data_IF_117859356384
#
_entry.id   IF_117859356384
#
_cell.length_a   1.000
_cell.length_b   1.000
_cell.length_c   1.000
_cell.angle_alpha   90.00
_cell.angle_beta   90.00
_cell.angle_gamma   90.00
#
_symmetry.space_group_name_H-M   'P 1'
#
loop_
_entity.id
_entity.type
_entity.pdbx_description
1 polymer ?
#
# COMPACT_ATOMS: atom_id res chain seq x y z
N UNK A 1 -3.69 -20.32 39.94
CA UNK A 1 -3.43 -19.05 41.10
C UNK A 1 -2.00 -18.34 40.89
N UNK A 2 -1.96 -17.54 40.10
CA UNK A 2 -0.52 -16.94 40.19
C UNK A 2 -0.99 -15.32 39.17
N UNK A 3 -1.37 -14.17 39.54
CA UNK A 3 -1.62 -12.63 39.17
C UNK A 3 0.15 -12.15 38.42
N UNK A 4 -0.18 -11.86 37.71
CA UNK A 4 1.12 -10.65 36.68
C UNK A 4 0.17 -9.88 36.17
N UNK A 5 -0.22 -8.64 36.84
CA UNK A 5 -0.69 -7.54 36.25
C UNK A 5 0.58 -6.87 35.40
N UNK A 6 0.19 -6.46 34.57
CA UNK A 6 1.21 -4.88 34.17
C UNK A 6 0.08 -3.86 33.58
N UNK A 7 -0.04 -3.38 34.61
CA UNK A 7 -0.71 -1.44 34.68
C UNK A 7 0.39 -0.94 33.50
N UNK A 8 -0.20 -0.33 32.74
CA UNK A 8 0.21 0.36 31.71
C UNK A 8 -0.64 1.80 31.20
N UNK A 9 -0.75 2.76 32.21
CA UNK A 9 -1.66 3.83 32.15
C UNK A 9 -0.55 4.88 31.81
N UNK A 10 -0.60 5.48 30.35
CA UNK A 10 -0.70 6.92 29.66
C UNK A 10 -0.98 6.36 28.40
N UNK A 11 -2.46 7.37 28.08
CA UNK A 11 -2.33 8.49 27.92
C UNK A 11 -2.23 9.01 26.23
N UNK A 12 -2.55 8.37 25.53
CA UNK A 12 -2.13 9.52 24.57
C UNK A 12 -3.84 9.10 24.01
N UNK A 13 -4.19 10.50 24.01
CA UNK A 13 -5.92 11.06 23.20
C UNK A 13 -6.25 10.14 21.94
N UNK A 14 -7.13 9.92 22.22
CA UNK A 14 -8.29 9.19 20.98
C UNK A 14 -8.02 9.98 20.09
N UNK A 15 -7.02 9.88 18.97
CA UNK A 15 -7.32 10.01 17.66
C UNK A 15 -8.54 10.45 17.41
N UNK A 16 -9.05 11.30 17.56
CA UNK A 16 -10.69 11.83 16.29
C UNK A 16 -10.14 12.15 15.80
N UNK A 17 -9.93 10.80 14.67
CA UNK A 17 -10.23 10.55 12.57
C UNK A 17 -11.18 11.67 12.74
N UNK A 18 -11.41 12.90 12.52
CA UNK A 18 -12.21 13.44 12.23
C UNK A 18 -12.48 13.71 10.80
N UNK A 19 -12.82 12.72 9.98
CA UNK A 19 -13.01 12.23 9.05
C UNK A 19 -14.71 13.68 8.88
N UNK A 20 -14.09 14.63 8.44
CA UNK A 20 -15.56 15.71 8.67
C UNK A 20 -16.28 15.34 7.23
N UNK A 21 -16.93 14.15 7.39
CA UNK A 21 -17.81 14.41 6.51
C UNK A 21 -18.39 15.43 5.88
N UNK A 22 -18.65 15.62 4.97
CA UNK A 22 -19.52 16.98 4.09
C UNK A 22 -20.74 17.11 4.79
N UNK A 23 -21.46 15.76 5.27
CA UNK A 23 -22.99 16.11 6.03
C UNK A 23 -22.59 17.06 7.45
N UNK A 24 -21.79 16.73 7.96
CA UNK A 24 -21.43 17.30 9.05
C UNK A 24 -20.94 18.92 9.01
N UNK A 25 -19.99 18.98 7.96
CA UNK A 25 -19.86 20.43 7.63
C UNK A 25 -20.96 21.63 6.95
N UNK A 26 -22.00 20.99 6.18
CA UNK A 26 -23.37 21.42 6.19
C UNK A 26 -23.99 21.56 7.65
N UNK A 27 -24.14 20.71 8.62
CA UNK A 27 -24.95 20.65 9.10
C UNK A 27 -23.98 22.23 10.46
N UNK A 28 -22.79 22.24 10.18
CA UNK A 28 -22.11 23.36 11.00
C UNK A 28 -22.35 24.52 10.28
N UNK A 29 -22.00 24.62 9.19
CA UNK A 29 -21.66 25.86 8.40
C UNK A 29 -22.47 26.15 7.24
N UNK A 30 -23.30 25.43 6.63
CA UNK A 30 -24.41 25.89 6.03
C UNK A 30 -25.76 26.05 6.11
N UNK A 31 -25.68 25.37 7.10
CA UNK A 31 -27.38 25.64 7.79
C UNK A 31 -27.32 26.58 8.94
N UNK A 32 -28.65 27.43 8.97
CA UNK A 32 -28.63 28.26 10.21
C UNK A 32 -28.74 27.05 12.05
N UNK A 33 -27.73 28.32 12.66
CA UNK A 33 -27.77 27.61 14.12
C UNK A 33 -29.31 27.66 14.43
N UNK A 34 -29.52 26.80 15.27
CA UNK A 34 -30.55 26.29 15.47
C UNK A 34 -32.02 26.05 14.89
N UNK A 35 -32.04 25.90 13.47
CA UNK A 35 -32.78 25.40 12.39
C UNK A 35 -33.32 24.05 12.61
N UNK A 36 -34.35 23.47 12.50
CA UNK A 36 -34.59 21.90 12.59
C UNK A 36 -34.17 21.48 11.10
N UNK A 37 -34.06 20.33 10.78
CA UNK A 37 -33.63 19.61 9.42
C UNK A 37 -35.05 19.56 8.70
N UNK A 38 -36.15 19.28 9.36
CA UNK A 38 -37.25 19.46 9.26
C UNK A 38 -37.38 20.80 8.07
N UNK A 39 -37.63 21.69 8.76
CA UNK A 39 -37.34 23.13 8.05
C UNK A 39 -36.10 23.67 7.31
N UNK A 40 -35.09 22.91 7.61
CA UNK A 40 -34.21 23.30 6.35
C UNK A 40 -34.64 22.29 4.94
N UNK A 41 -35.02 21.23 5.21
CA UNK A 41 -35.74 20.32 4.10
C UNK A 41 -36.74 20.84 3.51
N UNK A 42 -37.51 21.53 4.32
CA UNK A 42 -38.83 22.24 3.57
C UNK A 42 -38.24 23.24 2.50
N UNK A 43 -37.03 24.80 3.27
CA UNK A 43 -36.79 25.34 2.15
C UNK A 43 -35.48 25.15 1.13
N UNK A 44 -35.00 23.95 1.33
CA UNK A 44 -34.10 23.48 0.32
C UNK A 44 -35.44 22.69 -1.08
N UNK A 45 -36.35 22.65 -0.32
CA UNK A 45 -37.35 22.25 -1.39
C UNK A 45 -37.63 20.51 -1.75
N UNK A 46 -36.52 19.93 -0.44
CA UNK A 46 -36.06 18.16 -0.50
C UNK A 46 -36.69 17.67 0.81
N UNK A 47 -36.86 16.39 0.44
CA UNK A 47 -37.56 15.45 1.23
C UNK A 47 -36.85 15.15 2.94
N UNK A 48 -37.24 15.73 3.58
CA UNK A 48 -36.40 15.49 5.18
C UNK A 48 -35.76 14.47 5.23
N UNK A 49 -36.19 13.16 4.42
CA UNK A 49 -35.31 11.66 4.96
C UNK A 49 -34.11 12.01 3.82
N UNK A 50 -33.85 12.56 2.68
CA UNK A 50 -33.01 12.86 2.16
C UNK A 50 -31.94 13.95 2.52
N UNK A 51 -32.36 15.04 3.28
CA UNK A 51 -31.18 16.03 3.79
C UNK A 51 -30.79 14.86 4.97
N UNK A 52 -31.94 14.23 5.84
CA UNK A 52 -31.36 13.66 6.92
C UNK A 52 -30.26 12.48 6.66
N UNK A 53 -30.54 12.08 5.56
CA UNK A 53 -29.27 10.85 5.09
C UNK A 53 -28.08 11.26 4.46
N UNK A 54 -28.21 12.63 3.77
CA UNK A 54 -26.87 13.38 3.88
C UNK A 54 -26.24 14.16 5.24
N UNK A 55 -26.79 14.68 6.08
CA UNK A 55 -26.19 15.01 7.21
C UNK A 55 -25.44 14.44 8.08
N UNK A 56 -26.01 12.71 7.93
CA UNK A 56 -25.84 11.99 8.70
C UNK A 56 -24.55 11.30 8.30
N UNK A 57 -24.50 11.34 6.96
CA UNK A 57 -23.27 10.35 5.88
C UNK A 57 -23.56 9.55 5.53
N UNK A 58 -24.80 9.17 5.27
CA UNK A 58 -25.55 8.17 4.50
C UNK A 58 -25.95 8.12 2.98
N UNK A 59 -26.12 9.54 2.81
CA UNK A 59 -26.04 9.82 1.29
C UNK A 59 -24.82 10.82 0.91
N UNK A 60 -24.44 10.64 0.00
CA UNK A 60 -23.54 11.55 -1.08
C UNK A 60 -24.17 12.72 -1.16
N UNK A 61 -23.67 13.76 -1.41
CA UNK A 61 -24.11 15.47 -1.96
C UNK A 61 -23.97 14.66 -3.50
N UNK A 62 -25.39 15.68 -4.10
CA UNK A 62 -25.68 15.31 -5.14
C UNK A 62 -25.14 16.89 -6.18
N UNK A 63 -24.85 17.18 -7.27
CA UNK A 63 -25.25 18.24 -7.92
C UNK A 63 -26.22 19.28 -7.22
N UNK A 64 -27.04 18.58 -8.07
CA UNK A 64 -28.58 19.07 -7.58
C UNK A 64 -28.65 19.51 -6.10
N UNK A 65 -28.25 18.98 -5.44
CA UNK A 65 -28.31 19.36 -3.59
C UNK A 65 -27.31 20.26 -3.33
N UNK A 66 -26.18 20.28 -3.96
CA UNK A 66 -25.26 21.68 -3.63
C UNK A 66 -25.80 22.65 -4.22
N UNK A 67 -26.30 22.63 -5.42
CA UNK A 67 -27.28 24.02 -6.14
C UNK A 67 -28.24 24.93 -5.10
N UNK A 68 -29.29 23.63 -4.61
CA UNK A 68 -29.75 24.39 -3.63
C UNK A 68 -29.56 24.69 -2.04
N UNK A 69 -28.39 23.91 -1.89
CA UNK A 69 -27.56 24.44 -0.86
C UNK A 69 -26.97 25.95 -0.89
N UNK A 70 -26.51 26.13 -2.09
CA UNK A 70 -25.93 27.97 -2.71
C UNK A 70 -27.20 28.91 -2.45
N UNK A 71 -28.08 28.02 -3.37
CA UNK A 71 -29.54 28.94 -3.50
C UNK A 71 -30.69 29.30 -2.21
N UNK A 72 -30.54 28.17 -1.25
CA UNK A 72 -31.31 28.60 -0.12
C UNK A 72 -30.06 29.07 1.17
N UNK A 73 -28.96 28.81 1.09
CA UNK A 73 -27.92 29.32 1.97
C UNK A 73 -26.92 29.85 2.24
N UNK A 74 -26.48 30.48 0.94
CA UNK A 74 -25.34 31.08 0.20
C UNK A 74 -24.18 30.20 0.28
N UNK A 75 -24.18 28.89 0.41
CA UNK A 75 -23.26 28.03 0.18
C UNK A 75 -22.53 28.12 -0.97
N UNK A 76 -21.09 27.97 -0.75
CA UNK A 76 -20.17 27.98 -1.67
C UNK A 76 -20.19 26.61 -2.42
N UNK A 77 -20.92 26.02 -3.75
CA UNK A 77 -21.10 24.88 -4.55
C UNK A 77 -19.92 24.36 -4.94
N UNK A 78 -18.70 25.34 -5.27
CA UNK A 78 -17.37 24.42 -5.64
C UNK A 78 -16.91 23.84 -4.67
N UNK A 79 -17.21 24.30 -3.44
CA UNK A 79 -16.00 24.24 -2.37
C UNK A 79 -16.82 22.90 -1.71
N UNK A 80 -18.48 23.27 -1.83
CA UNK A 80 -19.05 21.51 -1.35
C UNK A 80 -18.93 20.13 -2.07
N UNK A 81 -18.79 20.23 -3.23
CA UNK A 81 -18.40 19.59 -4.11
C UNK A 81 -17.06 19.29 -4.43
N UNK A 82 -15.96 19.57 -4.24
CA UNK A 82 -14.38 19.74 -3.69
C UNK A 82 -14.07 19.04 -2.62
N UNK A 83 -15.08 19.26 -1.49
CA UNK A 83 -15.26 18.46 -0.23
C UNK A 83 -16.14 17.01 -0.45
N UNK A 84 -16.97 16.96 -1.05
CA UNK A 84 -17.32 15.35 -1.43
C UNK A 84 -16.65 14.58 -2.37
N UNK A 85 -16.11 15.26 -3.15
CA UNK A 85 -14.64 14.44 -3.69
C UNK A 85 -13.51 13.84 -3.29
N UNK A 86 -13.42 14.66 -2.36
CA UNK A 86 -12.20 14.31 -1.56
C UNK A 86 -12.64 13.13 -0.24
N UNK A 87 -13.68 13.22 0.31
CA UNK A 87 -14.42 12.23 0.92
C UNK A 87 -14.15 10.72 -0.12
N UNK A 88 -15.22 11.04 -1.50
CA UNK A 88 -14.98 9.98 -2.24
C UNK A 88 -13.92 9.14 -2.48
N UNK A 89 -12.62 10.16 -2.46
CA UNK A 89 -11.65 9.52 -3.13
C UNK A 89 -10.90 8.94 -1.82
N UNK A 90 -11.40 9.25 -0.14
CA UNK A 90 -10.57 8.01 0.98
C UNK A 90 -11.61 6.87 0.81
N UNK A 91 -12.52 7.29 0.70
CA UNK A 91 -13.72 5.81 0.83
C UNK A 91 -13.23 5.14 -0.06
N UNK A 92 -12.64 5.07 -1.64
CA UNK A 92 -12.65 4.59 -2.37
C UNK A 92 -10.64 3.86 -1.99
N UNK A 93 -9.94 5.01 -1.39
CA UNK A 93 -9.07 4.47 -1.21
C UNK A 93 -8.54 2.68 0.09
N UNK A 94 -10.39 2.67 0.91
CA UNK A 94 -10.16 1.60 1.17
C UNK A 94 -10.80 0.52 0.54
N UNK A 95 -11.69 0.77 -0.63
CA UNK A 95 -12.02 -0.09 -1.53
C UNK A 95 -10.87 -0.60 -2.39
N UNK A 96 -10.38 0.40 -3.14
CA UNK A 96 -8.97 0.33 -3.61
C UNK A 96 -8.29 -0.95 -3.36
N UNK A 97 -7.76 -0.63 -1.90
CA UNK A 97 -7.06 -1.63 -1.59
C UNK A 97 -7.44 -2.85 -1.47
N UNK A 98 -8.35 -3.82 -1.97
CA UNK A 98 -9.08 -4.55 -2.44
C UNK A 98 -9.20 -5.46 -3.81
N UNK A 99 -9.01 -3.82 -4.95
CA UNK A 99 -8.52 -4.58 -5.43
C UNK A 99 -7.45 -4.35 -6.56
N UNK A 100 -6.65 -5.23 -6.49
CA UNK A 100 -5.30 -5.71 -7.01
C UNK A 100 -5.54 -5.58 -8.57
N UNK A 101 -5.04 -4.52 -9.49
CA UNK A 101 -5.64 -4.58 -10.37
C UNK A 101 -4.03 -4.45 -10.82
N UNK A 102 -3.58 -5.84 -11.54
CA UNK A 102 -2.00 -5.95 -12.55
C UNK A 102 -2.02 -5.20 -13.15
N UNK A 103 -0.75 -4.26 -13.15
CA UNK A 103 -0.33 -3.13 -14.18
C UNK A 103 0.08 -3.92 -15.62
N UNK A 104 -0.40 -3.67 -16.49
CA UNK A 104 -0.12 -4.52 -18.19
C UNK A 104 1.02 -4.19 -18.43
N UNK A 105 1.60 -5.12 -17.83
CA UNK A 105 2.91 -5.05 -18.68
C UNK A 105 2.68 -6.12 -20.26
N UNK A 106 3.22 -5.69 -21.56
CA UNK A 106 2.96 -6.28 -22.37
C UNK A 106 3.92 -7.33 -22.57
N UNK A 107 3.44 -8.61 -22.56
CA UNK A 107 3.81 -9.85 -23.20
C UNK A 107 4.74 -9.76 -24.27
N UNK A 108 5.79 -10.11 -24.36
CA UNK A 108 7.06 -10.22 -25.39
C UNK A 108 7.85 -9.30 -25.06
N UNK A 109 8.54 -9.01 -23.82
CA UNK A 109 9.71 -8.74 -23.98
C UNK A 109 10.58 -10.45 -24.43
N UNK A 110 11.01 -10.78 -25.75
CA UNK A 110 11.63 -11.89 -26.63
C UNK A 110 13.16 -11.85 -25.36
N UNK A 111 13.43 -11.54 -24.19
CA UNK A 111 14.82 -11.47 -23.47
C UNK A 111 14.39 -13.42 -23.69
N UNK A 112 15.68 -13.97 -24.00
CA UNK A 112 15.96 -15.31 -23.87
C UNK A 112 16.90 -15.37 -22.43
N UNK A 113 16.76 -16.35 -21.96
CA UNK A 113 17.84 -16.62 -20.60
C UNK A 113 19.34 -16.65 -21.33
N UNK A 114 19.95 -16.96 -22.43
CA UNK A 114 21.06 -16.70 -23.05
C UNK A 114 21.41 -15.17 -23.21
N UNK A 115 20.57 -14.12 -23.36
CA UNK A 115 20.93 -12.68 -23.25
C UNK A 115 21.00 -12.55 -21.76
N UNK A 116 20.56 -12.68 -20.92
CA UNK A 116 20.82 -12.73 -19.39
C UNK A 116 21.82 -12.99 -19.12
N UNK A 117 22.45 -14.22 -19.74
CA UNK A 117 23.73 -15.01 -18.94
C UNK A 117 24.66 -14.22 -19.97
N UNK A 118 24.80 -13.87 -20.85
CA UNK A 118 25.78 -13.04 -22.07
C UNK A 118 25.75 -11.60 -21.55
N UNK A 119 24.80 -11.16 -21.03
CA UNK A 119 24.62 -10.02 -20.44
C UNK A 119 25.72 -9.90 -18.97
N UNK A 120 25.45 -10.57 -18.39
CA UNK A 120 25.98 -10.89 -17.08
C UNK A 120 27.52 -11.17 -17.36
N UNK A 121 28.11 -11.79 -18.40
CA UNK A 121 29.45 -12.17 -18.30
C UNK A 121 30.04 -11.34 -19.10
N UNK A 122 29.37 -10.47 -20.35
CA UNK A 122 30.22 -9.02 -20.55
C UNK A 122 30.09 -8.33 -20.02
N UNK A 123 29.27 -7.66 -18.89
CA UNK A 123 28.79 -6.33 -18.34
C UNK A 123 29.73 -6.53 -16.63
N UNK A 124 30.26 -5.56 -16.65
CA UNK A 124 30.92 -5.31 -15.52
C UNK A 124 29.91 -4.57 -13.65
N UNK A 125 29.33 -3.84 -15.00
CA UNK A 125 28.01 -3.36 -14.26
C UNK A 125 26.99 -3.95 -13.78
N UNK A 126 26.53 -5.29 -14.82
CA UNK A 126 25.69 -6.56 -14.16
C UNK A 126 25.71 -6.68 -12.80
N UNK A 127 26.41 -6.62 -11.80
CA UNK A 127 26.12 -6.89 -10.42
C UNK A 127 25.66 -5.67 -9.91
N UNK A 128 25.67 -4.32 -10.23
CA UNK A 128 24.98 -3.27 -9.78
C UNK A 128 23.48 -3.12 -10.10
N UNK A 129 23.39 -3.63 -11.48
CA UNK A 129 22.02 -3.60 -12.16
C UNK A 129 21.14 -4.68 -12.06
N UNK A 130 21.78 -5.99 -11.72
CA UNK A 130 20.86 -7.10 -10.91
C UNK A 130 19.94 -6.95 -9.72
N UNK A 131 19.73 -6.01 -8.82
CA UNK A 131 19.21 -6.00 -7.71
C UNK A 131 17.92 -4.93 -8.15
N UNK A 132 18.42 -4.47 -9.12
CA UNK A 132 17.31 -3.16 -9.62
C UNK A 132 16.35 -3.95 -10.54
N UNK A 133 16.92 -5.02 -11.38
CA UNK A 133 16.13 -5.86 -12.57
C UNK A 133 15.34 -6.85 -11.51
N UNK A 134 16.04 -7.41 -10.54
CA UNK A 134 15.26 -8.37 -9.80
C UNK A 134 13.91 -7.27 -9.00
N UNK A 135 14.18 -6.62 -8.68
CA UNK A 135 12.99 -5.70 -8.10
C UNK A 135 11.76 -5.40 -8.84
N UNK A 136 12.36 -4.75 -10.52
CA UNK A 136 11.38 -4.49 -11.44
C UNK A 136 10.55 -5.94 -11.80
N UNK A 137 11.25 -7.48 -11.55
CA UNK A 137 10.51 -8.55 -12.30
C UNK A 137 9.56 -8.97 -10.83
N UNK A 138 10.35 -8.60 -9.21
CA UNK A 138 9.28 -8.98 -8.38
C UNK A 138 8.12 -8.03 -8.18
N UNK A 139 8.30 -6.65 -8.59
CA UNK A 139 6.86 -6.00 -8.96
C UNK A 139 5.79 -6.60 -9.52
N UNK A 140 6.23 -7.14 -10.71
CA UNK A 140 5.79 -7.00 -11.95
C UNK A 140 4.81 -8.95 -11.66
N UNK A 141 5.26 -9.85 -11.52
CA UNK A 141 5.30 -11.17 -11.21
C UNK A 141 4.37 -11.30 -9.80
N UNK A 142 5.03 -10.55 -8.66
CA UNK A 142 4.45 -11.16 -7.14
C UNK A 142 3.12 -10.87 -7.48
N UNK A 143 2.71 -11.40 -6.07
CA UNK A 143 1.30 -11.34 -5.26
C UNK A 143 1.36 -10.88 -3.75
N UNK A 144 0.45 -10.08 -3.61
CA UNK A 144 0.54 -9.62 -2.07
C UNK A 144 1.78 -9.39 -1.75
N UNK A 145 2.41 -8.70 -2.28
CA UNK A 145 3.46 -8.17 -1.49
C UNK A 145 3.41 -7.16 -0.70
N UNK A 146 3.95 -7.30 0.67
CA UNK A 146 3.86 -6.52 1.84
C UNK A 146 5.33 -5.37 1.44
N UNK A 147 6.65 -6.26 1.83
CA UNK A 147 7.98 -5.26 1.12
C UNK A 147 8.31 -6.00 0.62
N UNK A 148 9.34 -4.93 -0.28
CA UNK A 148 10.31 -5.53 -1.01
C UNK A 148 11.53 -4.60 -0.78
N UNK A 149 12.84 -5.12 -0.51
CA UNK A 149 13.88 -4.28 -0.16
C UNK A 149 15.31 -4.84 -1.26
N UNK A 150 15.04 -4.34 -2.48
CA UNK A 150 16.57 -4.63 -3.23
C UNK A 150 17.47 -3.40 -3.72
N UNK A 151 18.50 -3.39 -2.47
CA UNK A 151 19.12 -1.96 -3.04
C UNK A 151 20.28 -2.32 -4.16
N UNK A 152 19.82 -1.17 -5.13
CA UNK A 152 20.81 -0.97 -6.53
C UNK A 152 21.67 0.13 -6.17
N UNK A 153 22.41 0.24 -6.70
CA UNK A 153 23.34 1.44 -7.28
C UNK A 153 24.17 1.37 -5.74
N UNK A 154 24.29 2.86 -5.71
CA UNK A 154 24.91 3.25 -3.96
C UNK A 154 24.68 2.79 -3.11
N UNK A 155 23.41 2.50 -3.37
CA UNK A 155 22.67 1.46 -1.68
C UNK A 155 23.54 0.33 -1.66
N UNK A 156 23.93 -0.72 -2.57
CA UNK A 156 24.11 -1.54 -2.37
C UNK A 156 25.63 -2.27 -1.51
N UNK A 157 26.05 -1.39 -0.68
CA UNK A 157 27.20 -1.54 0.28
C UNK A 157 26.63 -1.68 1.30
N UNK A 158 25.07 -2.43 2.09
CA UNK A 158 24.38 -2.22 2.93
C UNK A 158 24.86 -3.41 3.72
N UNK A 159 25.31 -3.95 4.78
CA UNK A 159 25.35 -5.08 5.51
C UNK A 159 24.00 -5.87 5.76
N UNK A 160 24.01 -7.02 5.46
CA UNK A 160 23.07 -7.59 5.35
C UNK A 160 22.27 -8.68 4.49
N UNK A 161 21.33 -9.06 4.10
CA UNK A 161 20.68 -9.59 2.47
C UNK A 161 20.88 -8.82 1.61
N UNK A 162 21.27 -9.34 0.32
CA UNK A 162 21.41 -8.51 -1.08
C UNK A 162 19.87 -8.14 -1.40
N UNK A 163 18.60 -9.00 -0.79
CA UNK A 163 17.35 -8.43 -1.10
C UNK A 163 16.54 -8.95 0.17
N UNK A 164 14.91 -8.67 0.08
CA UNK A 164 14.51 -9.03 1.72
C UNK A 164 12.86 -8.59 0.98
N UNK A 165 12.06 -9.93 1.28
CA UNK A 165 10.62 -9.71 0.75
C UNK A 165 10.09 -10.12 1.46
N UNK A 166 8.77 -9.91 2.00
CA UNK A 166 7.35 -10.24 2.63
C UNK A 166 6.13 -10.12 1.29
N UNK A 167 6.40 -11.37 1.48
CA UNK A 167 4.35 -11.46 0.54
C UNK A 167 3.68 -12.56 1.03
N UNK A 168 1.91 -12.25 1.16
CA UNK A 168 1.18 -12.64 1.73
C UNK A 168 0.43 -13.87 1.00
N UNK A 169 1.19 -14.31 -0.56
CA UNK A 169 0.48 -15.43 -1.58
C UNK A 169 2.16 -15.38 -1.82
N UNK A 170 2.00 -17.19 -1.99
CA UNK A 170 3.27 -17.81 -2.73
C UNK A 170 3.14 -17.86 -4.52
N UNK A 171 4.48 -17.21 -5.26
CA UNK A 171 4.04 -17.65 -6.65
C UNK A 171 5.41 -18.58 -7.26
N UNK A 172 5.62 -19.06 -8.16
CA UNK A 172 6.71 -19.89 -8.50
C UNK A 172 7.90 -19.05 -8.40
N UNK A 173 8.15 -18.03 -8.41
CA UNK A 173 9.25 -17.03 -8.15
C UNK A 173 9.38 -16.91 -6.84
N UNK A 174 8.03 -16.15 -5.82
CA UNK A 174 8.62 -15.43 -4.58
C UNK A 174 7.82 -16.56 -3.67
N UNK A 175 8.16 -17.26 -2.41
CA UNK A 175 7.42 -17.49 -1.89
C UNK A 175 6.61 -17.14 -0.90
N UNK A 176 5.60 -17.28 -0.15
CA UNK A 176 4.76 -17.10 0.42
C UNK A 176 5.78 -16.79 1.99
N UNK A 177 4.96 -15.61 3.19
CA UNK A 177 5.54 -15.33 4.02
C UNK A 177 7.30 -14.71 4.22
N UNK A 178 8.21 -14.73 4.91
CA UNK A 178 9.28 -14.01 4.91
C UNK A 178 10.24 -14.84 3.57
N UNK A 179 11.19 -13.89 3.24
CA UNK A 179 12.59 -14.50 2.27
C UNK A 179 13.69 -13.55 2.11
N UNK A 180 14.31 -13.89 2.39
CA UNK A 180 16.06 -13.42 2.34
C UNK A 180 16.74 -13.75 1.29
N UNK A 181 17.18 -12.75 0.26
CA UNK A 181 17.97 -13.07 -0.91
C UNK A 181 19.44 -12.83 -0.87
N UNK A 182 19.91 -13.77 -1.74
CA UNK A 182 21.32 -13.14 -1.93
C UNK A 182 21.27 -13.42 -3.84
N UNK A 183 22.08 -12.30 -4.04
CA UNK A 183 22.49 -12.89 -5.20
C UNK A 183 23.75 -12.57 -6.12
N UNK A 184 24.40 -13.07 -6.61
CA UNK A 184 25.49 -13.08 -7.73
C UNK A 184 25.66 -13.09 -9.44
N UNK A 185 26.88 -12.58 -9.95
CA UNK A 185 27.23 -13.19 -11.57
C UNK A 185 28.04 -13.72 -11.68
N UNK A 186 28.83 -14.80 -10.72
CA UNK A 186 30.01 -15.36 -10.53
C UNK A 186 29.54 -16.84 -11.19
N UNK A 187 30.15 -16.90 -11.87
CA UNK A 187 30.70 -18.43 -12.59
C UNK A 187 30.84 -19.77 -12.32
N UNK A 188 30.44 -19.70 -10.95
CA UNK A 188 30.31 -20.77 -9.70
C UNK A 188 29.25 -20.50 -8.90
N UNK A 189 27.59 -20.48 -9.44
CA UNK A 189 26.61 -20.16 -8.55
C UNK A 189 26.68 -21.28 -7.48
N UNK A 190 26.66 -22.18 -7.17
CA UNK A 190 26.22 -23.04 -6.42
C UNK A 190 27.46 -22.97 -5.28
N UNK A 191 28.69 -23.10 -5.37
CA UNK A 191 29.58 -22.94 -4.67
C UNK A 191 29.35 -21.32 -3.86
N UNK A 192 28.86 -20.48 -4.34
CA UNK A 192 28.56 -19.22 -3.85
C UNK A 192 27.21 -19.32 -3.05
N UNK A 193 26.26 -19.62 -3.26
CA UNK A 193 25.11 -20.26 -2.79
C UNK A 193 25.49 -20.76 -1.47
N UNK A 194 26.24 -21.84 -1.59
CA UNK A 194 26.57 -22.59 -0.49
C UNK A 194 27.14 -21.71 0.98
N UNK A 195 28.26 -21.12 0.20
CA UNK A 195 28.93 -20.32 0.96
C UNK A 195 28.03 -19.10 1.61
N UNK A 196 27.27 -18.10 1.00
CA UNK A 196 26.42 -17.48 0.99
C UNK A 196 25.25 -17.94 2.34
N UNK A 197 24.64 -19.49 2.35
CA UNK A 197 23.53 -20.03 3.12
C UNK A 197 24.17 -20.37 4.23
N UNK A 198 25.70 -20.79 4.24
CA UNK A 198 26.69 -21.31 5.46
C UNK A 198 26.40 -20.05 6.02
N UNK A 199 27.28 -18.94 5.76
CA UNK A 199 27.00 -17.79 6.62
C UNK A 199 26.00 -17.16 7.17
N UNK A 200 24.55 -17.19 6.54
CA UNK A 200 23.32 -17.02 7.05
C UNK A 200 22.98 -17.99 7.93
N UNK A 201 23.09 -19.53 8.56
CA UNK A 201 23.29 -20.12 9.30
C UNK A 201 23.96 -19.50 10.72
N UNK A 202 25.28 -18.88 10.67
CA UNK A 202 26.20 -18.69 11.56
C UNK A 202 25.33 -17.30 11.95
N UNK A 203 24.65 -16.18 10.95
CA UNK A 203 24.61 -14.56 11.45
C UNK A 203 23.19 -14.83 12.00
N UNK A 204 22.32 -15.59 11.96
CA UNK A 204 20.52 -15.58 11.69
C UNK A 204 20.36 -16.40 13.17
N UNK A 205 19.58 -16.10 13.44
CA UNK A 205 19.14 -17.02 14.67
C UNK A 205 18.17 -18.31 14.55
N UNK A 206 17.94 -19.27 14.71
CA UNK A 206 16.73 -20.95 14.21
C UNK A 206 15.74 -20.07 14.43
N UNK A 207 15.22 -19.31 15.47
CA UNK A 207 13.46 -18.91 14.91
C UNK A 207 13.31 -18.09 14.53
N UNK A 208 13.98 -17.19 13.57
CA UNK A 208 14.13 -16.37 12.09
C UNK A 208 14.31 -17.26 11.12
N UNK A 209 14.92 -18.54 11.41
CA UNK A 209 15.29 -18.87 9.91
C UNK A 209 14.02 -20.32 9.38
N UNK A 210 13.48 -20.32 11.08
CA UNK A 210 12.46 -21.41 10.53
C UNK A 210 10.97 -20.49 9.66
N UNK A 211 10.92 -19.10 10.21
CA UNK A 211 10.18 -17.92 9.40
C UNK A 211 10.44 -18.12 8.20
N UNK A 212 11.28 -18.15 7.60
CA UNK A 212 12.28 -17.17 6.45
C UNK A 212 12.78 -17.79 5.54
N UNK A 213 12.64 -17.96 4.54
CA UNK A 213 13.00 -18.43 3.25
C UNK A 213 14.21 -17.86 2.64
N UNK A 214 15.45 -19.07 2.33
CA UNK A 214 16.78 -18.59 1.93
C UNK A 214 16.60 -18.38 0.35
N UNK A 215 16.68 -17.37 -0.47
CA UNK A 215 16.34 -17.88 -1.90
C UNK A 215 17.47 -16.92 -2.95
N UNK A 216 18.35 -18.05 -3.82
CA UNK A 216 19.71 -17.39 -3.71
C UNK A 216 19.29 -17.17 -5.79
N UNK A 217 19.54 -16.40 -6.33
CA UNK A 217 19.70 -15.96 -7.30
C UNK A 217 20.83 -16.06 -8.43
N UNK A 218 21.09 -16.28 -9.58
CA UNK A 218 22.06 -16.08 -10.68
C UNK A 218 21.33 -15.90 -12.01
N UNK A 219 22.20 -14.89 -13.09
CA UNK A 219 21.86 -14.84 -14.42
C UNK A 219 22.33 -15.42 -14.48
N UNK A 220 22.86 -16.91 -14.48
CA UNK A 220 23.80 -18.24 -14.90
C UNK A 220 23.36 -19.67 -14.88
#
# INVERSE_FOLDING_TARGET
MCVARHDTISGVTGSESRSTGIGRFIRQHVVPAGMTVTEAARRLGVGRPALSNLLNGRAALSQEMALRLEGTFGADRAKLLELQAASDRDRRSVEDRAVAVGTYAPSFLTIKARQIVDWAAGNIRAREHLPVLLRRLIHATGRELRHVDFPGYDNAQRHGWDGWIEADAATPWVPEGRSGWEFGVDQRPGAKADRDYQARLKTISPAERAECAFVFVTPR
#
